data_IF_278011582629
#
_entry.id   IF_278011582629
#
_cell.length_a   1.000
_cell.length_b   1.000
_cell.length_c   1.000
_cell.angle_alpha   90.00
_cell.angle_beta   90.00
_cell.angle_gamma   90.00
#
_symmetry.space_group_name_H-M   'P 1'
#
loop_
_entity.id
_entity.type
_entity.pdbx_description
1 polymer ?
#
# COMPACT_ATOMS: atom_id res chain seq x y z
N UNK A 1 -8.07 33.63 44.25
CA UNK A 1 -6.80 33.60 43.60
C UNK A 1 -5.80 34.09 44.23
N UNK A 2 -4.90 32.96 45.20
CA UNK A 2 -3.77 33.25 45.86
C UNK A 2 -3.06 34.48 45.49
N UNK A 3 -3.22 35.61 46.00
CA UNK A 3 -2.25 36.98 46.39
C UNK A 3 -1.78 37.48 45.44
N UNK A 4 -2.49 37.64 44.09
CA UNK A 4 -2.43 38.11 42.48
C UNK A 4 -3.39 39.66 42.95
N UNK A 5 -3.49 40.87 42.32
CA UNK A 5 -3.56 41.81 42.29
C UNK A 5 -4.07 41.69 40.54
N UNK A 6 -5.05 41.48 39.83
CA UNK A 6 -6.00 41.73 38.66
C UNK A 6 -6.86 43.08 38.81
N UNK A 7 -6.15 43.75 37.68
CA UNK A 7 -6.45 44.82 37.71
C UNK A 7 -7.95 44.34 36.44
N UNK A 8 -9.12 44.92 36.78
CA UNK A 8 -10.20 44.76 36.07
C UNK A 8 -10.81 45.87 34.91
N UNK A 9 -10.89 45.28 34.12
CA UNK A 9 -11.68 46.43 33.03
C UNK A 9 -13.22 46.96 33.01
N UNK A 10 -13.13 47.80 32.97
CA UNK A 10 -14.75 48.33 33.01
C UNK A 10 -15.52 48.02 31.19
N UNK A 11 -16.87 47.18 30.97
CA UNK A 11 -16.89 47.23 30.38
C UNK A 11 -18.01 48.12 29.77
N UNK A 12 -19.02 48.52 30.72
CA UNK A 12 -19.91 49.79 30.21
C UNK A 12 -20.01 50.60 31.50
N UNK A 13 -19.39 51.14 32.21
CA UNK A 13 -19.03 52.06 33.58
C UNK A 13 -19.74 51.36 34.40
N UNK A 14 -20.51 50.06 34.29
CA UNK A 14 -21.17 49.41 36.13
C UNK A 14 -20.74 48.53 36.10
N UNK A 15 -20.89 47.68 34.89
CA UNK A 15 -19.87 46.04 34.89
C UNK A 15 -18.79 46.40 34.92
N UNK A 16 -18.04 45.68 35.43
CA UNK A 16 -16.52 44.94 35.67
C UNK A 16 -16.44 44.02 35.35
N UNK A 17 -14.99 43.27 34.61
CA UNK A 17 -14.94 41.80 34.30
C UNK A 17 -12.80 41.79 34.64
N UNK A 18 -12.45 40.96 36.04
CA UNK A 18 -10.98 40.51 36.18
C UNK A 18 -11.06 39.10 35.44
N UNK A 19 -10.19 39.09 34.97
CA UNK A 19 -10.06 37.14 34.44
C UNK A 19 -8.62 37.11 34.89
N UNK A 20 -8.69 35.92 35.47
CA UNK A 20 -7.01 35.12 36.38
C UNK A 20 -6.74 34.08 35.43
N UNK A 21 -5.73 33.37 34.93
CA UNK A 21 -5.71 32.15 33.86
C UNK A 21 -5.28 31.67 35.56
N UNK A 22 -5.39 30.31 35.42
CA UNK A 22 -5.35 28.87 35.50
C UNK A 22 -3.82 28.64 35.23
N UNK A 23 -2.64 28.72 36.04
CA UNK A 23 -1.19 27.65 35.88
C UNK A 23 -1.16 26.83 36.64
N UNK A 24 -0.19 26.00 36.52
CA UNK A 24 0.11 24.72 37.04
C UNK A 24 0.97 24.96 37.88
N UNK A 25 1.33 26.33 38.72
CA UNK A 25 1.26 26.50 40.15
C UNK A 25 -0.03 27.18 41.00
N UNK A 26 -1.15 27.62 40.53
CA UNK A 26 -1.87 27.53 41.11
C UNK A 26 -2.49 26.55 42.20
N UNK A 27 -2.45 27.11 43.36
CA UNK A 27 -3.10 26.09 44.74
C UNK A 27 -4.97 25.43 44.14
N UNK A 28 -4.47 24.29 44.42
CA UNK A 28 -6.18 23.26 44.24
C UNK A 28 -6.58 23.94 45.63
N UNK A 29 -8.19 24.17 45.28
CA UNK A 29 -9.18 24.40 46.05
C UNK A 29 -10.40 25.44 45.32
N UNK A 30 -11.24 25.87 46.20
CA UNK A 30 -11.71 26.93 46.39
C UNK A 30 -11.05 28.04 46.03
N UNK A 31 -11.39 28.93 44.71
CA UNK A 31 -11.23 29.77 44.33
C UNK A 31 -11.71 30.93 45.26
N UNK A 32 -10.84 31.91 46.08
CA UNK A 32 -10.80 33.63 46.84
C UNK A 32 -10.88 34.51 45.93
N UNK A 33 -11.80 35.45 46.34
CA UNK A 33 -11.74 36.80 45.72
C UNK A 33 -11.94 37.52 46.91
N UNK A 34 -11.39 38.92 46.36
CA UNK A 34 -11.43 40.38 47.31
C UNK A 34 -11.76 41.41 46.40
N UNK A 35 -12.79 42.25 46.07
CA UNK A 35 -12.71 43.34 45.71
C UNK A 35 -12.90 44.33 46.55
N UNK A 36 -12.02 45.51 46.16
CA UNK A 36 -12.58 46.71 46.87
C UNK A 36 -11.94 48.14 45.46
N UNK A 37 -12.66 48.72 46.15
CA UNK A 37 -13.22 50.07 45.28
C UNK A 37 -13.44 51.23 45.63
N UNK A 38 -13.16 52.49 45.26
CA UNK A 38 -13.51 53.67 45.85
C UNK A 38 -14.26 54.76 44.68
N UNK A 39 -15.03 55.50 44.80
CA UNK A 39 -15.89 56.05 44.34
C UNK A 39 -15.12 57.16 43.71
N UNK A 40 -15.38 58.26 42.66
CA UNK A 40 -15.20 59.10 42.19
C UNK A 40 -14.80 60.49 43.02
N UNK A 41 -15.46 60.27 43.82
CA UNK A 41 -15.23 61.21 44.93
C UNK A 41 -13.55 60.73 46.07
N UNK A 42 -13.56 59.85 46.00
CA UNK A 42 -12.56 59.16 46.50
C UNK A 42 -12.92 58.55 48.37
N UNK A 43 -14.61 57.67 48.21
CA UNK A 43 -14.82 57.43 49.75
C UNK A 43 -14.45 55.75 48.74
N UNK A 44 -14.17 55.27 50.24
CA UNK A 44 -14.35 53.78 49.93
C UNK A 44 -15.39 52.73 50.04
N UNK A 45 -15.29 51.71 49.35
CA UNK A 45 -16.36 50.97 49.59
C UNK A 45 -16.10 49.88 50.68
N UNK A 46 -17.43 48.99 50.61
CA UNK A 46 -17.24 47.56 51.43
C UNK A 46 -16.22 46.92 50.77
N UNK A 47 -14.92 45.98 51.30
CA UNK A 47 -14.40 44.76 50.82
C UNK A 47 -15.56 44.01 50.38
N UNK A 48 -15.34 43.46 49.28
CA UNK A 48 -16.47 41.56 48.73
C UNK A 48 -15.72 40.61 48.75
N UNK A 49 -15.89 39.79 49.17
CA UNK A 49 -14.78 38.75 49.34
C UNK A 49 -16.14 37.43 48.92
N UNK A 50 -17.54 37.44 48.96
CA UNK A 50 -18.24 36.64 48.47
C UNK A 50 -19.09 36.60 47.27
N UNK A 51 -19.77 36.05 46.31
CA UNK A 51 -20.40 36.14 45.46
C UNK A 51 -21.86 36.54 45.54
N UNK A 52 -22.89 37.16 45.44
CA UNK A 52 -24.45 37.09 45.82
C UNK A 52 -25.29 35.93 45.38
N UNK A 53 -24.90 35.39 44.51
CA UNK A 53 -25.68 33.72 43.94
C UNK A 53 -24.83 32.66 44.72
N UNK A 54 -24.27 33.08 45.57
CA UNK A 54 -23.15 31.46 46.40
C UNK A 54 -22.87 30.97 45.31
N UNK A 55 -22.10 30.96 44.30
CA UNK A 55 -21.70 30.57 42.86
C UNK A 55 -19.98 30.43 43.99
N UNK A 56 -19.21 29.46 43.62
CA UNK A 56 -17.80 29.00 43.85
C UNK A 56 -17.29 28.16 42.37
N UNK A 57 -15.74 28.35 42.54
CA UNK A 57 -15.42 27.92 41.43
C UNK A 57 -14.16 27.02 42.35
N UNK A 58 -13.99 25.81 42.04
CA UNK A 58 -12.98 24.97 42.44
C UNK A 58 -11.88 24.68 41.25
N UNK A 59 -10.25 25.14 42.30
CA UNK A 59 -8.96 24.86 40.93
C UNK A 59 -8.62 23.54 40.94
N UNK A 60 -8.20 22.98 40.04
CA UNK A 60 -7.81 21.74 40.21
C UNK A 60 -6.54 21.72 39.06
N UNK A 61 -5.20 21.39 39.77
CA UNK A 61 -4.16 21.50 38.65
C UNK A 61 -3.78 20.13 38.96
N UNK A 62 -4.09 18.89 39.47
CA UNK A 62 -3.88 17.43 39.59
C UNK A 62 -3.95 17.17 38.10
N UNK A 63 -2.38 16.34 38.41
CA UNK A 63 -2.16 15.67 36.81
C UNK A 63 -3.12 14.13 36.84
N UNK A 64 -3.88 14.35 36.22
CA UNK A 64 -4.94 12.70 35.66
C UNK A 64 -3.22 11.40 35.89
N UNK A 65 -3.76 10.32 36.60
CA UNK A 65 -3.11 9.52 35.88
C UNK A 65 -3.91 8.02 35.83
N UNK A 66 -3.32 7.22 35.27
CA UNK A 66 -4.19 6.18 34.75
C UNK A 66 -4.16 4.68 36.04
N UNK A 67 -5.24 4.70 37.01
CA UNK A 67 -4.67 3.75 37.98
C UNK A 67 -4.89 2.34 37.65
N UNK A 68 -5.47 1.53 36.54
CA UNK A 68 -5.87 0.65 36.15
C UNK A 68 -5.36 0.49 34.27
N UNK A 69 -4.24 -0.47 34.05
CA UNK A 69 -4.07 -0.40 32.59
C UNK A 69 -4.37 -2.00 32.38
N UNK A 70 -5.26 -2.35 31.27
CA UNK A 70 -5.30 -4.12 31.48
C UNK A 70 -5.35 -3.81 29.70
N UNK A 71 -5.00 -5.06 29.12
CA UNK A 71 -4.68 -5.75 27.84
C UNK A 71 -4.52 -6.87 27.90
N UNK A 72 -6.14 -7.17 26.88
CA UNK A 72 -6.70 -8.34 26.73
C UNK A 72 -6.72 -8.86 25.02
N UNK A 73 -7.14 -9.94 24.72
CA UNK A 73 -7.89 -10.23 23.38
C UNK A 73 -8.64 -11.10 23.56
N UNK A 74 -9.63 -11.10 22.88
CA UNK A 74 -10.92 -12.26 22.36
C UNK A 74 -10.27 -13.22 22.05
N UNK A 75 -9.06 -13.93 21.89
CA UNK A 75 -8.53 -15.56 21.57
C UNK A 75 -9.18 -16.29 22.93
N UNK A 76 -9.71 -17.78 22.20
CA UNK A 76 -10.35 -18.35 22.67
C UNK A 76 -9.79 -19.54 23.83
N UNK A 77 -8.76 -19.52 22.75
CA UNK A 77 -7.56 -20.04 23.80
C UNK A 77 -6.65 -19.57 24.53
N UNK A 78 -6.43 -18.08 24.44
CA UNK A 78 -5.31 -17.65 25.42
C UNK A 78 -5.14 -15.70 24.96
N UNK A 79 -6.24 -15.70 26.02
CA UNK A 79 -6.01 -13.90 25.69
C UNK A 79 -5.24 -12.99 26.09
N UNK A 80 -3.81 -13.73 26.09
CA UNK A 80 -2.83 -12.93 25.96
C UNK A 80 -2.04 -12.87 25.04
N UNK A 81 -2.51 -13.89 23.83
CA UNK A 81 -2.20 -14.12 22.69
C UNK A 81 -3.56 -13.29 21.47
N UNK A 82 -3.03 -12.89 20.55
CA UNK A 82 -4.09 -12.17 19.25
C UNK A 82 -3.10 -12.93 18.30
N UNK A 83 -4.46 -13.51 17.80
CA UNK A 83 -4.36 -13.73 15.77
C UNK A 83 -5.29 -13.31 15.15
N UNK A 84 -5.14 -12.80 13.84
CA UNK A 84 -6.12 -13.02 12.87
C UNK A 84 -7.12 -12.69 12.87
N UNK A 85 -8.14 -11.64 13.05
CA UNK A 85 -9.66 -11.69 13.11
C UNK A 85 -10.09 -11.36 14.48
N UNK A 86 -9.16 -11.58 15.65
CA UNK A 86 -8.87 -11.56 17.05
C UNK A 86 -9.60 -9.83 17.56
N UNK A 87 -9.72 -9.10 18.18
CA UNK A 87 -10.25 -7.94 18.94
C UNK A 87 -8.92 -7.96 19.88
N UNK A 88 -8.10 -6.95 19.94
CA UNK A 88 -7.11 -7.00 20.98
C UNK A 88 -7.97 -5.38 21.97
N UNK A 89 -8.39 -5.42 23.16
CA UNK A 89 -8.77 -4.84 24.35
C UNK A 89 -7.93 -3.73 25.03
N UNK A 90 -8.10 -2.63 25.11
CA UNK A 90 -6.98 -2.05 26.34
C UNK A 90 -7.98 -1.36 26.67
N UNK A 91 -8.25 -2.18 28.37
CA UNK A 91 -9.08 -0.90 29.51
C UNK A 91 -8.22 -0.29 30.57
N UNK A 92 -8.32 0.87 30.86
CA UNK A 92 -7.95 1.58 32.25
C UNK A 92 -8.69 2.25 32.71
N UNK A 93 -8.80 2.90 33.70
CA UNK A 93 -9.31 3.74 34.60
C UNK A 93 -8.29 5.35 34.99
N UNK A 94 -9.18 6.27 34.56
CA UNK A 94 -8.18 7.40 35.14
C UNK A 94 -8.45 7.53 36.78
N UNK A 95 -7.82 8.61 37.65
CA UNK A 95 -7.80 8.73 38.65
C UNK A 95 -9.21 9.95 39.02
N UNK A 96 -9.23 10.56 37.66
CA UNK A 96 -10.33 11.53 37.65
C UNK A 96 -10.98 12.00 35.82
N UNK A 97 -11.93 12.45 36.24
CA UNK A 97 -12.51 12.52 34.61
C UNK A 97 -11.46 13.61 33.93
N UNK A 98 -10.78 12.66 32.53
CA UNK A 98 -10.68 13.23 31.91
C UNK A 98 -11.03 13.79 30.07
N UNK A 99 -10.90 14.62 29.43
CA UNK A 99 -11.18 14.34 28.15
C UNK A 99 -11.36 12.97 27.31
N UNK A 100 -11.56 12.77 26.12
CA UNK A 100 -11.20 11.74 25.48
C UNK A 100 -9.91 11.45 25.25
N UNK A 101 -9.42 10.18 25.67
CA UNK A 101 -7.78 10.32 25.02
C UNK A 101 -7.68 9.55 23.74
N UNK A 102 -6.50 9.81 23.07
CA UNK A 102 -6.07 9.18 21.54
C UNK A 102 -4.85 8.21 22.50
N UNK A 103 -5.62 6.92 21.74
CA UNK A 103 -4.92 5.48 22.13
C UNK A 103 -4.49 4.89 20.98
N UNK A 104 -3.24 4.59 20.80
CA UNK A 104 -2.50 3.65 20.19
C UNK A 104 -2.21 2.43 20.42
N UNK A 105 -2.98 1.08 20.12
CA UNK A 105 -2.15 -0.30 19.82
C UNK A 105 -1.62 -0.81 18.38
N UNK A 106 -0.26 -0.93 19.06
CA UNK A 106 0.40 -1.43 18.06
C UNK A 106 0.68 -0.17 16.50
N UNK A 107 0.97 0.73 17.43
CA UNK A 107 1.58 2.36 16.08
C UNK A 107 0.28 2.54 15.46
N UNK A 108 -1.29 2.37 15.73
CA UNK A 108 -2.57 2.40 15.08
C UNK A 108 -3.33 2.76 15.76
N UNK A 109 -4.33 4.34 15.60
CA UNK A 109 -5.38 5.20 16.31
C UNK A 109 -6.01 3.46 16.58
N UNK A 110 -6.73 3.77 18.16
CA UNK A 110 -7.90 2.59 18.18
C UNK A 110 -9.35 3.49 18.63
N UNK A 111 -10.12 2.91 18.05
CA UNK A 111 -11.35 3.37 18.43
C UNK A 111 -11.77 3.38 20.21
N UNK A 112 -11.70 4.33 20.55
CA UNK A 112 -11.69 4.68 22.21
C UNK A 112 -13.16 4.80 22.40
N UNK A 113 -14.03 3.58 23.37
CA UNK A 113 -15.22 3.96 24.08
C UNK A 113 -14.91 4.47 25.47
N UNK A 114 -16.44 5.09 26.31
CA UNK A 114 -16.06 4.89 27.98
C UNK A 114 -17.24 4.15 28.56
N UNK A 115 -17.19 3.67 29.47
CA UNK A 115 -17.93 2.92 30.57
C UNK A 115 -18.59 4.15 31.92
N UNK A 116 -17.85 4.66 32.19
CA UNK A 116 -18.06 5.90 33.01
C UNK A 116 -17.20 7.02 32.77
N UNK A 117 -17.32 8.11 33.64
CA UNK A 117 -16.44 9.38 33.15
C UNK A 117 -14.42 9.15 33.79
N UNK A 118 -15.12 7.72 34.15
CA UNK A 118 -13.45 7.52 34.58
C UNK A 118 -12.78 6.67 34.13
N UNK A 119 -13.68 4.88 32.98
CA UNK A 119 -13.46 4.01 32.82
C UNK A 119 -13.17 4.10 30.76
N UNK A 120 -12.42 3.67 30.54
CA UNK A 120 -12.04 4.06 29.33
C UNK A 120 -11.73 2.48 28.41
N UNK A 121 -11.89 2.08 27.45
CA UNK A 121 -11.96 0.97 26.51
C UNK A 121 -10.92 1.63 25.38
N UNK A 122 -10.46 0.73 25.02
CA UNK A 122 -9.74 0.85 23.33
C UNK A 122 -9.96 -0.31 23.23
N UNK A 123 -10.43 -0.37 21.55
CA UNK A 123 -10.28 -1.58 20.77
C UNK A 123 -9.74 -1.37 19.40
N UNK A 124 -9.01 -2.39 19.31
CA UNK A 124 -8.25 -2.71 17.64
C UNK A 124 -8.38 -4.18 17.43
N UNK A 125 -8.81 -3.93 15.94
CA UNK A 125 -9.28 -5.42 15.48
C UNK A 125 -7.94 -6.05 14.10
N UNK A 126 -7.44 -7.06 14.94
CA UNK A 126 -5.92 -7.60 14.35
C UNK A 126 -6.43 -7.87 13.19
N UNK A 127 -6.17 -7.62 11.88
CA UNK A 127 -6.16 -7.27 10.54
C UNK A 127 -6.12 -8.64 9.54
N UNK A 128 -6.77 -8.97 8.96
CA UNK A 128 -6.22 -10.60 7.76
C UNK A 128 -5.22 -10.11 7.23
N UNK A 129 -4.41 -10.16 7.57
CA UNK A 129 -3.45 -9.89 6.23
C UNK A 129 -3.15 -11.43 4.99
N UNK A 130 -3.48 -12.56 5.64
CA UNK A 130 -3.67 -13.34 5.02
C UNK A 130 -4.35 -13.09 3.26
N UNK A 131 -3.00 -13.57 2.23
CA UNK A 131 -3.27 -13.21 0.88
C UNK A 131 -4.71 -14.05 0.20
N UNK A 132 -5.37 -13.53 -0.05
CA UNK A 132 -6.33 -13.74 -0.86
C UNK A 132 -6.16 -14.19 -1.80
N UNK A 133 -6.23 -15.48 -2.85
CA UNK A 133 -5.79 -15.46 -3.73
C UNK A 133 -6.98 -16.38 -4.79
N UNK A 134 -7.26 -15.12 -5.65
CA UNK A 134 -8.69 -15.44 -6.36
C UNK A 134 -8.34 -15.75 -7.99
N UNK A 135 -9.23 -16.14 -8.91
CA UNK A 135 -9.30 -15.98 -10.39
C UNK A 135 -8.99 -14.31 -10.58
N UNK A 136 -8.22 -13.93 -11.28
CA UNK A 136 -8.05 -12.67 -11.43
C UNK A 136 -8.82 -12.58 -13.39
N UNK A 137 -8.08 -13.14 -14.17
CA UNK A 137 -8.40 -13.54 -15.33
C UNK A 137 -8.96 -14.73 -15.93
N UNK A 138 -10.13 -14.94 -16.82
CA UNK A 138 -9.94 -16.43 -17.44
C UNK A 138 -11.25 -17.30 -16.26
N UNK A 139 -11.82 -18.03 -16.60
CA UNK A 139 -12.66 -19.10 -16.52
C UNK A 139 -11.93 -20.28 -16.27
N UNK A 140 -11.61 -20.81 -15.04
CA UNK A 140 -11.33 -21.74 -14.58
C UNK A 140 -11.39 -23.38 -15.30
N UNK A 141 -10.82 -23.99 -15.53
CA UNK A 141 -10.78 -25.27 -16.52
C UNK A 141 -11.63 -24.98 -18.28
N UNK A 142 -11.81 -24.13 -18.76
CA UNK A 142 -12.02 -23.46 -19.84
C UNK A 142 -10.91 -22.91 -20.62
N UNK A 143 -10.51 -23.50 -21.78
CA UNK A 143 -9.28 -23.00 -22.46
C UNK A 143 -9.79 -22.59 -23.39
N UNK A 144 -9.55 -21.53 -24.66
CA UNK A 144 -10.00 -20.73 -25.61
C UNK A 144 -8.95 -19.86 -25.62
N UNK A 145 -9.63 -18.69 -26.98
CA UNK A 145 -8.96 -17.83 -27.49
C UNK A 145 -9.98 -16.90 -27.52
N UNK A 146 -10.52 -16.19 -26.38
CA UNK A 146 -11.67 -14.91 -26.51
C UNK A 146 -11.04 -14.13 -26.14
N UNK A 147 -11.45 -12.75 -26.63
CA UNK A 147 -10.77 -11.70 -26.23
C UNK A 147 -12.64 -11.34 -25.31
N UNK A 148 -12.19 -10.44 -24.15
CA UNK A 148 -13.32 -10.23 -23.15
C UNK A 148 -12.75 -9.65 -22.25
N UNK A 149 -14.32 -9.21 -21.30
CA UNK A 149 -13.56 -8.61 -20.16
C UNK A 149 -13.19 -10.02 -19.38
N UNK A 150 -11.96 -9.64 -18.20
CA UNK A 150 -11.19 -10.56 -17.47
C UNK A 150 -12.06 -12.02 -17.16
N UNK A 151 -13.50 -11.83 -16.61
CA UNK A 151 -14.53 -12.80 -15.98
C UNK A 151 -14.64 -13.53 -17.10
N UNK A 152 -14.34 -13.26 -18.60
CA UNK A 152 -15.38 -13.82 -19.88
C UNK A 152 -14.34 -14.71 -20.47
N UNK A 153 -13.51 -14.04 -20.85
CA UNK A 153 -11.83 -14.50 -21.23
C UNK A 153 -11.60 -15.76 -21.40
N UNK A 154 -10.76 -16.60 -22.79
CA UNK A 154 -10.36 -17.77 -22.31
C UNK A 154 -8.96 -17.36 -22.73
N UNK A 155 -8.08 -18.52 -22.21
CA UNK A 155 -6.70 -18.71 -22.36
C UNK A 155 -5.99 -20.10 -22.81
N UNK A 156 -5.12 -19.84 -23.11
CA UNK A 156 -4.51 -21.85 -23.24
C UNK A 156 -3.60 -21.76 -22.54
N UNK A 157 -2.75 -22.32 -21.23
CA UNK A 157 -1.37 -22.49 -20.66
C UNK A 157 -0.61 -20.92 -20.78
N UNK A 158 -1.94 -19.51 -20.00
CA UNK A 158 -1.09 -18.89 -19.75
C UNK A 158 0.73 -18.83 -18.95
N UNK A 159 1.83 -18.14 -19.41
CA UNK A 159 3.02 -18.61 -18.59
C UNK A 159 3.47 -17.44 -18.29
N UNK A 160 4.54 -16.77 -19.15
CA UNK A 160 4.89 -15.29 -18.63
C UNK A 160 3.69 -13.76 -18.80
N UNK A 161 4.04 -13.46 -17.70
CA UNK A 161 3.62 -12.60 -17.35
C UNK A 161 4.50 -10.86 -17.39
N UNK A 162 4.50 -9.98 -17.84
CA UNK A 162 4.80 -8.54 -17.36
C UNK A 162 4.16 -7.45 -17.51
N UNK A 163 4.19 -6.17 -16.91
CA UNK A 163 3.21 -5.06 -17.30
C UNK A 163 3.85 -3.58 -17.60
N UNK A 164 3.44 -3.14 -18.78
CA UNK A 164 3.74 -2.11 -19.49
C UNK A 164 4.15 -0.65 -18.99
N UNK A 165 4.52 0.25 -18.68
CA UNK A 165 4.57 1.84 -18.29
C UNK A 165 3.28 2.61 -17.90
N UNK A 166 1.91 1.66 -18.51
CA UNK A 166 0.98 2.32 -18.36
C UNK A 166 -0.21 1.28 -17.27
N UNK A 167 0.72 0.53 -16.90
CA UNK A 167 0.14 -0.79 -15.86
C UNK A 167 -0.64 -1.81 -16.66
N UNK A 168 -0.83 -1.82 -17.84
CA UNK A 168 -1.21 -2.79 -18.76
C UNK A 168 -0.26 -4.01 -18.32
N UNK A 169 -1.36 -5.16 -18.05
CA UNK A 169 -0.41 -6.57 -18.05
C UNK A 169 -0.73 -7.12 -19.44
N UNK A 170 0.50 -7.84 -19.51
CA UNK A 170 0.66 -8.59 -20.93
C UNK A 170 1.02 -9.75 -20.56
N UNK A 171 1.00 -10.82 -20.82
CA UNK A 171 1.26 -12.10 -20.90
C UNK A 171 1.23 -13.10 -22.49
N UNK A 172 2.12 -14.09 -22.14
CA UNK A 172 2.24 -15.39 -22.77
C UNK A 172 1.07 -16.27 -22.97
N UNK A 173 0.61 -16.37 -23.75
CA UNK A 173 -0.85 -17.57 -24.70
C UNK A 173 -0.33 -17.95 -24.74
N UNK A 174 0.40 -19.34 -24.90
CA UNK A 174 1.49 -20.42 -24.96
C UNK A 174 0.82 -21.08 -25.84
N UNK A 175 -0.47 -21.83 -25.06
CA UNK A 175 -1.24 -23.09 -26.09
C UNK A 175 -1.88 -22.10 -27.55
N UNK A 176 -2.22 -20.98 -27.03
CA UNK A 176 -2.92 -20.08 -28.65
C UNK A 176 -1.51 -19.45 -29.47
N UNK A 177 -0.29 -19.56 -29.04
CA UNK A 177 0.47 -18.80 -29.88
C UNK A 177 -0.05 -17.28 -29.94
N UNK A 178 -0.13 -17.00 -28.93
CA UNK A 178 0.07 -15.50 -28.76
C UNK A 178 0.56 -15.05 -27.45
N UNK A 179 0.38 -13.19 -28.10
CA UNK A 179 0.59 -12.70 -26.79
C UNK A 179 -0.51 -11.57 -26.42
N UNK A 180 -1.19 -11.77 -24.99
CA UNK A 180 -2.23 -11.34 -24.81
C UNK A 180 -2.19 -9.65 -23.97
N UNK A 181 -2.40 -8.83 -24.02
CA UNK A 181 -2.77 -7.48 -23.19
C UNK A 181 -3.86 -7.56 -22.21
N UNK A 182 -3.93 -7.02 -21.14
CA UNK A 182 -5.17 -6.55 -20.14
C UNK A 182 -4.80 -5.20 -19.95
N UNK A 183 -5.85 -4.56 -20.29
CA UNK A 183 -5.90 -2.86 -20.16
C UNK A 183 -6.56 -3.20 -18.63
N UNK A 184 -5.88 -2.02 -18.45
CA UNK A 184 -6.04 -1.48 -16.93
C UNK A 184 -7.85 -1.25 -16.26
N UNK A 185 -8.80 -1.40 -17.70
CA UNK A 185 -10.35 -1.93 -17.58
C UNK A 185 -10.56 -3.12 -17.88
N UNK A 186 -9.41 -3.74 -17.56
CA UNK A 186 -10.12 -5.31 -17.34
C UNK A 186 -10.29 -6.25 -18.79
N UNK A 187 -10.25 -5.67 -20.11
CA UNK A 187 -10.18 -5.70 -21.44
C UNK A 187 -9.00 -7.05 -21.89
N UNK A 188 -9.81 -7.93 -21.80
CA UNK A 188 -8.29 -8.86 -22.93
C UNK A 188 -8.06 -8.60 -24.21
N UNK A 189 -7.62 -8.24 -24.74
CA UNK A 189 -7.04 -8.36 -26.10
C UNK A 189 -6.28 -9.41 -26.93
N UNK A 190 -5.90 -9.82 -28.37
CA UNK A 190 -4.46 -9.98 -28.37
C UNK A 190 -3.75 -9.05 -29.22
N UNK A 191 -2.65 -9.23 -28.32
CA UNK A 191 -1.61 -7.98 -28.68
C UNK A 191 -1.02 -8.37 -30.21
N UNK A 192 -0.33 -9.93 -30.00
CA UNK A 192 0.23 -10.32 -31.22
C UNK A 192 0.14 -11.56 -31.42
N UNK A 193 0.45 -12.07 -32.42
CA UNK A 193 -0.06 -13.15 -32.94
C UNK A 193 -1.08 -13.84 -33.78
N UNK A 194 -0.99 -14.40 -34.55
CA UNK A 194 -2.02 -14.91 -35.67
C UNK A 194 -2.67 -16.21 -34.79
N UNK A 195 -2.15 -16.86 -33.47
CA UNK A 195 -2.91 -17.84 -33.30
C UNK A 195 -2.71 -19.24 -34.13
N UNK A 196 -1.93 -19.19 -34.83
CA UNK A 196 -0.91 -20.25 -35.64
C UNK A 196 0.41 -20.55 -35.32
N UNK A 197 1.00 -21.56 -34.83
CA UNK A 197 2.12 -21.66 -34.69
C UNK A 197 2.88 -21.28 -36.03
N UNK A 198 3.77 -20.20 -35.68
CA UNK A 198 5.13 -20.22 -36.69
C UNK A 198 6.20 -18.76 -36.31
N UNK A 199 6.99 -18.43 -37.06
CA UNK A 199 7.89 -17.41 -36.58
C UNK A 199 8.01 -16.37 -37.46
N UNK A 200 6.80 -16.13 -38.46
CA UNK A 200 6.93 -14.89 -39.46
C UNK A 200 6.78 -13.92 -38.31
N UNK A 201 7.54 -12.60 -38.81
CA UNK A 201 8.13 -11.22 -38.43
C UNK A 201 6.73 -10.75 -39.03
N UNK A 202 5.73 -9.36 -38.56
CA UNK A 202 5.42 -8.39 -39.07
C UNK A 202 4.22 -7.79 -38.02
N UNK A 203 3.34 -6.79 -38.13
CA UNK A 203 2.52 -5.88 -37.53
C UNK A 203 1.31 -6.98 -36.73
N UNK A 204 1.26 -6.78 -34.99
CA UNK A 204 0.09 -7.34 -34.08
C UNK A 204 0.10 -9.08 -35.07
N UNK A 205 -1.62 -9.19 -35.27
CA UNK A 205 -1.83 -10.07 -35.59
C UNK A 205 -1.62 -11.00 -36.95
N UNK A 206 -0.44 -10.40 -38.14
CA UNK A 206 0.17 -10.93 -38.76
C UNK A 206 1.36 -11.09 -38.84
N UNK A 207 1.81 -11.31 -37.32
CA UNK A 207 3.15 -12.47 -36.73
C UNK A 207 2.53 -13.49 -36.16
N UNK A 208 3.36 -14.39 -36.21
CA UNK A 208 3.39 -15.79 -35.57
C UNK A 208 4.56 -16.19 -34.92
N UNK A 209 4.17 -16.87 -33.69
CA UNK A 209 5.20 -17.92 -32.67
C UNK A 209 4.77 -18.70 -32.39
N UNK A 210 5.78 -19.95 -31.82
CA UNK A 210 5.41 -21.21 -31.54
C UNK A 210 5.29 -21.74 -30.33
N UNK A 211 5.00 -21.31 -29.32
CA UNK A 211 4.91 -21.60 -27.39
C UNK A 211 5.89 -20.48 -26.39
N UNK A 212 5.46 -19.06 -26.77
CA UNK A 212 5.61 -18.39 -26.55
C UNK A 212 5.49 -18.27 -24.93
N UNK A 213 6.91 -18.01 -24.25
CA UNK A 213 7.22 -18.45 -22.99
C UNK A 213 7.16 -17.37 -21.78
N UNK A 214 8.78 -16.92 -21.50
CA UNK A 214 8.65 -15.67 -20.49
C UNK A 214 8.94 -14.87 -21.00
N UNK A 215 8.34 -13.48 -20.69
CA UNK A 215 8.55 -11.86 -21.72
C UNK A 215 8.62 -11.01 -20.55
N UNK A 216 8.81 -9.88 -21.03
CA UNK A 216 9.55 -8.70 -19.74
C UNK A 216 9.56 -7.15 -20.97
N UNK A 217 9.42 -7.01 -20.27
CA UNK A 217 9.38 -5.13 -21.06
C UNK A 217 10.89 -4.14 -20.80
N UNK A 218 11.69 -3.55 -21.66
CA UNK A 218 12.15 -2.54 -21.31
C UNK A 218 11.76 -0.77 -21.15
N UNK A 219 12.54 -0.33 -20.62
CA UNK A 219 12.23 0.91 -20.12
C UNK A 219 11.84 2.00 -21.35
N UNK A 220 11.70 1.44 -23.04
CA UNK A 220 11.27 2.31 -23.73
C UNK A 220 10.07 0.86 -24.36
N UNK A 221 9.11 0.74 -23.52
CA UNK A 221 8.12 -0.22 -23.67
C UNK A 221 8.59 -1.19 -24.99
N UNK A 222 9.05 -1.66 -25.58
CA UNK A 222 9.64 -2.93 -25.94
C UNK A 222 9.54 -3.94 -25.19
N UNK A 223 8.44 -5.10 -25.48
CA UNK A 223 8.29 -6.29 -25.32
C UNK A 223 8.93 -7.07 -25.74
N UNK A 224 10.43 -8.21 -24.87
CA UNK A 224 11.12 -9.26 -25.18
C UNK A 224 10.02 -10.62 -25.03
N UNK A 225 10.37 -11.62 -25.96
CA UNK A 225 9.70 -12.52 -25.78
C UNK A 225 10.46 -13.78 -26.11
N UNK A 226 10.30 -14.99 -25.30
CA UNK A 226 10.97 -16.08 -25.50
C UNK A 226 10.30 -17.20 -26.69
N UNK A 227 10.21 -17.33 -27.50
CA UNK A 227 9.71 -17.86 -28.79
C UNK A 227 10.29 -19.49 -28.92
N UNK A 228 10.01 -20.25 -27.49
CA UNK A 228 10.49 -21.14 -27.14
C UNK A 228 10.41 -22.26 -28.24
N UNK A 229 9.96 -22.94 -29.05
CA UNK A 229 9.83 -23.97 -30.09
C UNK A 229 10.33 -23.22 -31.25
N UNK A 230 10.42 -21.99 -31.25
CA UNK A 230 11.31 -21.89 -32.54
C UNK A 230 12.52 -21.17 -31.91
N UNK A 231 12.90 -21.34 -30.91
CA UNK A 231 14.37 -21.13 -30.27
C UNK A 231 15.35 -19.39 -30.62
N UNK A 232 14.16 -18.47 -31.15
CA UNK A 232 14.61 -17.81 -31.07
C UNK A 232 13.94 -16.05 -29.71
N UNK A 233 14.55 -15.16 -29.78
CA UNK A 233 13.69 -13.88 -28.84
C UNK A 233 13.30 -12.83 -29.79
N UNK A 234 11.71 -13.28 -29.52
CA UNK A 234 11.40 -12.14 -30.33
C UNK A 234 11.28 -10.69 -29.54
N UNK A 235 11.27 -9.62 -30.50
CA UNK A 235 10.70 -8.13 -30.20
C UNK A 235 9.50 -7.49 -30.68
N UNK A 236 8.98 -7.32 -29.94
CA UNK A 236 7.38 -6.07 -30.29
C UNK A 236 7.99 -4.75 -29.50
N UNK A 237 8.00 -3.94 -30.57
CA UNK A 237 7.68 -2.58 -30.24
C UNK A 237 6.22 -2.03 -29.54
N UNK A 238 6.29 -0.81 -29.76
CA UNK A 238 4.73 -0.01 -28.94
C UNK A 238 4.48 0.05 -29.86
N UNK A 239 4.55 0.04 -31.13
CA UNK A 239 3.48 0.15 -32.07
C UNK A 239 2.92 -1.33 -31.96
N UNK A 240 3.26 -2.44 -31.69
CA UNK A 240 2.88 -4.09 -31.92
C UNK A 240 3.70 -4.64 -33.61
N UNK A 241 4.89 -4.02 -33.79
CA UNK A 241 5.77 -4.68 -34.73
C UNK A 241 6.13 -5.51 -34.26
N UNK A 242 6.46 -7.14 -34.47
CA UNK A 242 7.03 -8.03 -33.86
C UNK A 242 8.14 -8.59 -34.68
N UNK A 243 9.63 -8.65 -34.49
CA UNK A 243 10.73 -8.86 -35.06
C UNK A 243 11.72 -9.81 -34.18
N UNK A 244 12.29 -10.73 -35.01
CA UNK A 244 13.18 -11.72 -35.01
C UNK A 244 14.42 -10.67 -33.97
N UNK A 245 14.78 -10.56 -32.20
CA UNK A 245 16.14 -10.38 -32.38
C UNK A 245 16.87 -11.27 -32.34
N UNK A 246 17.24 -11.91 -31.46
CA UNK A 246 18.15 -13.43 -31.22
C UNK A 246 17.62 -14.62 -32.06
N UNK A 247 18.77 -15.18 -31.78
CA UNK A 247 18.66 -16.43 -32.68
C UNK A 247 18.29 -16.98 -33.99
N UNK A 248 18.62 -18.21 -34.50
CA UNK A 248 18.39 -18.84 -35.91
C UNK A 248 17.89 -20.23 -35.50
N UNK A 249 17.03 -20.66 -34.58
CA UNK A 249 16.03 -21.45 -34.32
C UNK A 249 16.75 -23.50 -34.29
N UNK A 250 18.25 -22.91 -34.49
CA UNK A 250 18.99 -24.37 -34.21
C UNK A 250 19.02 -24.47 -33.19
N UNK A 251 18.67 -25.74 -32.49
CA UNK A 251 18.75 -26.28 -31.09
C UNK A 251 20.31 -26.74 -31.02
N UNK A 252 20.81 -25.06 -30.33
CA UNK A 252 22.15 -25.39 -29.94
C UNK A 252 22.87 -23.88 -29.08
N UNK A 253 24.02 -24.96 -28.42
CA UNK A 253 24.40 -23.64 -27.83
C UNK A 253 25.77 -22.82 -28.64
N UNK A 254 25.23 -21.57 -29.24
CA UNK A 254 26.47 -21.18 -30.28
C UNK A 254 26.09 -19.41 -29.40
N UNK A 255 27.03 -18.88 -29.20
CA UNK A 255 27.46 -17.12 -29.15
C UNK A 255 27.26 -16.57 -30.69
N UNK A 256 27.03 -15.47 -30.59
CA UNK A 256 26.86 -14.36 -31.64
C UNK A 256 26.00 -13.38 -31.57
N UNK A 257 25.95 -11.84 -32.92
CA UNK A 257 25.32 -11.38 -33.02
C UNK A 257 24.14 -11.58 -33.81
N UNK A 258 23.24 -11.79 -32.73
CA UNK A 258 21.46 -11.51 -33.18
C UNK A 258 21.08 -12.58 -33.64
N UNK A 259 20.92 -12.85 -35.06
CA UNK A 259 20.64 -14.32 -35.50
C UNK A 259 21.78 -15.15 -36.08
N UNK A 260 23.09 -14.75 -35.96
CA UNK A 260 24.12 -15.61 -35.25
C UNK A 260 24.29 -16.39 -34.44
N UNK A 261 23.46 -16.30 -33.43
CA UNK A 261 23.60 -16.78 -32.30
C UNK A 261 22.67 -18.24 -31.86
N UNK A 262 22.47 -19.10 -31.57
CA UNK A 262 21.46 -19.98 -31.52
C UNK A 262 20.97 -20.57 -30.05
N UNK A 263 19.81 -20.84 -29.52
CA UNK A 263 19.32 -21.14 -28.23
C UNK A 263 19.04 -22.69 -28.19
N UNK A 264 18.78 -23.05 -27.10
CA UNK A 264 18.36 -24.66 -27.03
C UNK A 264 17.36 -24.85 -25.71
N UNK A 265 16.36 -24.28 -26.32
CA UNK A 265 14.58 -24.59 -25.06
C UNK A 265 15.11 -23.73 -24.36
N UNK A 266 15.56 -21.86 -24.95
CA UNK A 266 15.03 -20.94 -23.64
C UNK A 266 13.78 -20.96 -23.21
N UNK A 267 13.51 -20.73 -22.02
CA UNK A 267 12.52 -20.48 -21.22
C UNK A 267 11.71 -19.19 -20.65
N UNK A 268 12.70 -18.58 -20.04
CA UNK A 268 12.38 -17.46 -19.11
C UNK A 268 13.70 -16.44 -19.70
N UNK A 269 12.80 -15.45 -19.41
CA UNK A 269 13.75 -14.17 -19.65
C UNK A 269 13.86 -13.47 -18.58
N UNK A 270 14.75 -12.51 -18.17
CA UNK A 270 14.33 -11.05 -17.34
C UNK A 270 15.81 -10.15 -17.76
N UNK A 271 15.62 -8.90 -17.53
CA UNK A 271 16.16 -7.71 -18.20
C UNK A 271 16.67 -6.75 -16.65
N UNK A 272 17.97 -6.52 -16.97
CA UNK A 272 18.87 -5.59 -16.32
C UNK A 272 18.41 -4.52 -15.87
N UNK A 273 19.30 -2.99 -15.94
CA UNK A 273 18.87 -2.12 -15.77
C UNK A 273 19.44 -1.21 -16.56
N UNK A 274 20.09 -2.36 -17.38
CA UNK A 274 21.51 -1.28 -18.42
C UNK A 274 20.41 -2.27 -19.40
N UNK A 275 19.58 -2.53 -19.44
CA UNK A 275 18.81 -3.12 -20.93
C UNK A 275 19.51 -4.82 -21.15
N UNK A 276 20.47 -5.19 -20.38
CA UNK A 276 20.71 -6.54 -21.06
C UNK A 276 19.46 -7.83 -20.70
N UNK A 277 19.49 -8.59 -21.36
CA UNK A 277 18.55 -9.56 -21.36
C UNK A 277 19.00 -10.71 -20.87
N UNK A 278 18.70 -11.37 -19.83
CA UNK A 278 19.24 -13.01 -19.20
C UNK A 278 18.24 -13.67 -19.54
N UNK A 279 18.52 -14.96 -20.52
CA UNK A 279 17.32 -16.13 -21.07
C UNK A 279 18.28 -17.29 -19.75
N UNK A 280 17.38 -18.39 -19.90
CA UNK A 280 17.29 -19.35 -19.39
C UNK A 280 17.22 -20.06 -20.43
N UNK A 281 17.95 -21.43 -20.58
CA UNK A 281 17.96 -22.43 -21.39
C UNK A 281 17.61 -23.97 -20.78
N UNK A 282 16.89 -24.20 -20.41
CA UNK A 282 16.47 -25.38 -20.16
C UNK A 282 17.11 -26.72 -21.00
N UNK A 283 17.68 -26.75 -22.34
CA UNK A 283 17.98 -27.55 -22.90
C UNK A 283 19.66 -27.65 -22.58
N UNK A 284 20.18 -26.56 -22.53
CA UNK A 284 21.60 -26.42 -22.14
C UNK A 284 22.03 -26.06 -20.87
N UNK A 285 21.04 -26.22 -20.43
CA UNK A 285 20.89 -26.01 -18.72
C UNK A 285 21.98 -24.46 -18.48
N UNK A 286 21.81 -23.60 -19.01
CA UNK A 286 22.62 -22.31 -19.17
C UNK A 286 21.75 -21.12 -19.49
N UNK A 287 22.78 -19.93 -18.34
CA UNK A 287 22.06 -18.72 -18.71
C UNK A 287 22.21 -17.85 -19.59
N UNK A 288 21.73 -17.67 -20.68
CA UNK A 288 22.66 -16.62 -21.93
C UNK A 288 22.25 -14.86 -21.89
N UNK A 289 23.63 -14.43 -21.78
CA UNK A 289 23.57 -12.98 -21.69
C UNK A 289 23.08 -12.09 -23.24
N UNK A 290 21.93 -11.71 -23.13
CA UNK A 290 21.93 -10.35 -24.59
C UNK A 290 22.25 -9.21 -24.23
N UNK A 291 23.13 -8.29 -25.35
CA UNK A 291 23.22 -7.10 -24.83
C UNK A 291 21.98 -6.27 -25.59
N UNK A 292 21.41 -4.97 -25.78
CA UNK A 292 20.81 -3.78 -26.17
C UNK A 292 21.16 -4.01 -27.84
N UNK A 293 22.24 -4.35 -28.35
CA UNK A 293 22.81 -4.50 -29.72
C UNK A 293 22.75 -5.80 -30.53
N UNK A 294 21.93 -6.83 -29.32
CA UNK A 294 21.90 -8.42 -29.39
C UNK A 294 22.81 -9.11 -30.03
N UNK A 295 24.10 -8.50 -29.14
CA UNK A 295 25.40 -9.56 -29.00
C UNK A 295 24.68 -10.75 -28.18
N UNK A 296 25.09 -12.02 -28.23
CA UNK A 296 24.60 -13.04 -27.84
C UNK A 296 25.68 -14.11 -26.68
N UNK A 297 26.06 -14.22 -25.53
CA UNK A 297 27.33 -14.97 -24.71
C UNK A 297 26.30 -15.49 -23.67
N UNK A 298 27.25 -17.04 -23.37
CA UNK A 298 26.89 -17.48 -22.52
C UNK A 298 27.26 -16.94 -21.45
N UNK A 299 26.49 -16.47 -20.27
CA UNK A 299 27.12 -16.05 -18.85
C UNK A 299 27.22 -17.02 -17.84
N UNK A 300 26.36 -18.03 -17.52
CA UNK A 300 26.58 -19.19 -16.93
C UNK A 300 26.03 -20.59 -17.50
N UNK A 301 26.56 -21.57 -16.57
CA UNK A 301 26.61 -22.80 -17.42
C UNK A 301 27.66 -23.39 -18.60
N UNK A 302 27.90 -24.63 -18.81
CA UNK A 302 28.68 -24.95 -19.42
C UNK A 302 28.11 -25.99 -20.91
#
# INVERSE_FOLDING_TARGET
>A
LAGSTITATSGNGTDWQAVHPVVSNTPNGSASFSISFVDEAGNVGTVVTSTTDQSSVNVDTTTPTLTLVKLKSNNSDNTSLAKFGDTVTLEFDASETIETPSVQINGIESTVSFGSDTDWMATYSVPDYRANVSTYAGQAGVSGLVNAQVSEARMKFPYGLAYDSADNLYFSDQGNHSIRKIDTSGNITTFAGSGISGSTDGQGLSASFNNPYGIVFDQADNLYVVDNLNRIIRKIDPSGYVSTFAGNGTASLIDGQGTEASFNKPTNIAIDSSGNLYVSEYGSSSIRKITPDANVTTFAGT
#
